data_IF_219543505320
#
_entry.id   IF_219543505320
#
_cell.length_a   1.000
_cell.length_b   1.000
_cell.length_c   1.000
_cell.angle_alpha   90.00
_cell.angle_beta   90.00
_cell.angle_gamma   90.00
#
_symmetry.space_group_name_H-M   'P 1'
#
loop_
_entity.id
_entity.type
_entity.pdbx_description
1 polymer ?
#
# COMPACT_ATOMS: atom_id res chain seq x y z
N UNK A 1 -4.62 -19.40 -13.86
CA UNK A 1 -5.25 -18.39 -13.32
C UNK A 1 -4.06 -18.13 -12.32
N UNK A 2 -4.02 -18.77 -11.17
CA UNK A 2 -2.87 -18.38 -10.39
C UNK A 2 -1.61 -17.46 -10.65
N UNK A 3 -1.11 -17.84 -11.62
CA UNK A 3 -0.24 -16.52 -12.42
C UNK A 3 -0.54 -15.50 -13.06
N UNK A 4 -1.71 -15.32 -13.59
CA UNK A 4 -2.09 -14.20 -13.79
C UNK A 4 -2.63 -13.14 -12.15
N UNK A 5 -2.92 -14.03 -11.21
CA UNK A 5 -3.56 -13.06 -10.00
C UNK A 5 -2.05 -12.80 -9.20
N UNK A 6 -1.23 -13.49 -9.41
CA UNK A 6 0.19 -13.02 -8.69
C UNK A 6 0.65 -11.93 -9.61
N UNK A 7 0.50 -11.94 -10.87
CA UNK A 7 1.44 -10.86 -12.25
C UNK A 7 -0.09 -9.41 -11.48
N UNK A 8 -1.12 -9.34 -11.34
CA UNK A 8 -1.99 -8.34 -10.92
C UNK A 8 -1.77 -7.94 -9.40
N UNK A 9 -1.61 -8.83 -8.55
CA UNK A 9 -0.26 -8.66 -7.26
C UNK A 9 0.51 -8.00 -7.28
N UNK A 10 1.25 -8.60 -8.18
CA UNK A 10 2.89 -7.86 -8.24
C UNK A 10 2.68 -6.33 -8.80
N UNK A 11 1.95 -6.06 -10.10
CA UNK A 11 1.65 -5.02 -10.75
C UNK A 11 1.15 -3.81 -9.25
N UNK A 12 0.17 -4.09 -8.29
CA UNK A 12 -0.10 -3.17 -7.24
C UNK A 12 0.91 -3.01 -6.75
N UNK A 13 1.34 -3.95 -6.16
CA UNK A 13 3.01 -3.75 -5.26
C UNK A 13 4.02 -2.35 -5.78
N UNK A 14 4.65 -3.34 -7.28
CA UNK A 14 4.94 -2.22 -7.87
C UNK A 14 4.93 -0.87 -7.77
N UNK A 15 3.65 -0.38 -8.15
CA UNK A 15 2.87 1.17 -7.67
C UNK A 15 3.29 1.43 -6.56
N UNK A 16 2.83 1.08 -5.77
CA UNK A 16 3.26 1.21 -4.39
C UNK A 16 3.95 1.37 -3.87
N UNK A 17 5.45 0.51 -4.28
CA UNK A 17 6.48 0.93 -3.91
C UNK A 17 7.42 1.80 -4.96
N UNK A 18 7.20 1.96 -5.88
CA UNK A 18 7.20 3.33 -6.93
C UNK A 18 6.70 4.71 -5.89
N UNK A 19 5.20 4.67 -5.74
CA UNK A 19 4.71 5.73 -4.54
C UNK A 19 5.78 5.94 -3.52
N UNK A 20 6.19 5.15 -2.41
CA UNK A 20 6.85 5.21 -1.43
C UNK A 20 8.76 5.82 -2.30
N UNK A 21 9.18 4.81 -3.16
CA UNK A 21 10.23 5.70 -3.72
C UNK A 21 10.60 6.95 -4.44
N UNK A 22 9.34 7.09 -4.82
CA UNK A 22 8.79 8.93 -5.16
C UNK A 22 9.09 9.59 -4.20
N UNK A 23 8.18 9.18 -2.70
CA UNK A 23 7.83 10.14 -2.14
C UNK A 23 9.34 10.33 -1.04
N UNK A 24 10.09 9.34 -1.35
CA UNK A 24 11.43 9.31 -0.61
C UNK A 24 12.34 10.09 -0.80
N UNK A 25 12.17 10.47 -2.30
CA UNK A 25 12.89 11.71 -2.94
C UNK A 25 13.12 13.04 -1.95
N UNK A 26 14.25 13.42 -1.44
CA UNK A 26 14.31 14.55 -1.16
C UNK A 26 13.86 14.37 0.50
N UNK A 27 13.77 13.54 1.01
CA UNK A 27 13.93 13.43 3.22
C UNK A 27 15.22 12.36 3.10
N UNK A 28 15.63 12.95 3.93
CA UNK A 28 16.41 12.44 5.04
C UNK A 28 15.99 11.45 5.34
N UNK A 29 17.13 10.25 5.57
CA UNK A 29 16.91 9.02 6.33
C UNK A 29 16.54 9.20 7.69
N UNK A 30 17.08 10.49 8.59
CA UNK A 30 16.85 10.70 9.97
C UNK A 30 15.87 11.20 10.05
N UNK A 31 14.97 11.72 8.79
CA UNK A 31 13.34 12.13 9.01
C UNK A 31 12.31 11.46 9.76
N UNK A 32 11.83 11.33 10.66
CA UNK A 32 10.56 10.95 11.45
C UNK A 32 9.26 10.99 10.74
N UNK A 33 8.90 10.52 10.00
CA UNK A 33 7.24 10.66 9.17
C UNK A 33 6.45 10.44 10.05
N UNK A 34 5.22 11.26 9.91
CA UNK A 34 4.01 10.87 10.51
C UNK A 34 3.33 9.68 10.07
N UNK A 35 2.48 8.31 11.21
CA UNK A 35 1.98 7.24 11.01
C UNK A 35 0.80 8.17 11.15
N UNK A 36 0.06 8.53 12.40
CA UNK A 36 -1.17 8.33 12.66
C UNK A 36 -0.90 10.05 13.17
N UNK A 37 -2.13 10.53 13.17
CA UNK A 37 -2.99 12.06 13.18
C UNK A 37 -4.01 11.67 14.28
N UNK A 38 -3.32 12.79 15.45
CA UNK A 38 -4.58 12.89 16.11
C UNK A 38 -5.91 14.19 15.21
N UNK A 39 -7.22 14.07 16.37
CA UNK A 39 -8.01 14.97 15.84
C UNK A 39 -7.91 16.15 15.68
N UNK A 40 -6.84 16.87 16.47
CA UNK A 40 -6.07 17.82 16.65
C UNK A 40 -4.89 17.68 14.94
N UNK A 41 -4.98 17.36 14.35
CA UNK A 41 -4.28 17.53 13.38
C UNK A 41 -2.94 17.36 13.39
N UNK A 42 -2.35 16.88 14.31
CA UNK A 42 -1.31 16.50 14.93
C UNK A 42 -0.78 14.96 14.93
N UNK A 43 0.56 15.09 14.23
CA UNK A 43 1.13 13.45 14.20
C UNK A 43 0.96 12.82 15.86
N UNK A 44 0.17 11.58 16.52
CA UNK A 44 0.40 11.26 17.38
C UNK A 44 1.31 9.94 17.67
N UNK A 45 2.08 9.03 16.40
CA UNK A 45 2.47 8.36 15.84
C UNK A 45 4.15 9.11 14.94
N UNK A 46 4.98 8.85 15.05
CA UNK A 46 6.23 9.11 14.23
C UNK A 46 7.42 7.89 14.19
N UNK A 47 7.40 7.63 12.60
CA UNK A 47 8.59 6.20 12.51
C UNK A 47 9.44 7.04 11.54
N UNK A 48 10.76 5.86 11.61
CA UNK A 48 11.58 6.61 10.69
C UNK A 48 11.51 6.09 8.98
N UNK A 49 12.33 7.28 8.10
CA UNK A 49 11.02 7.44 7.40
C UNK A 49 11.20 6.13 6.08
N UNK A 50 12.07 5.08 6.65
CA UNK A 50 11.95 4.14 5.59
C UNK A 50 10.77 3.02 6.18
N UNK A 51 10.66 2.98 7.68
CA UNK A 51 9.66 2.16 8.10
C UNK A 51 8.43 2.90 7.69
N UNK A 52 8.15 3.96 7.36
CA UNK A 52 7.26 4.97 7.69
C UNK A 52 6.57 4.44 5.62
N UNK A 53 7.39 4.79 4.67
CA UNK A 53 7.07 4.30 3.41
C UNK A 53 7.07 2.99 3.35
N UNK A 54 7.79 2.22 3.75
CA UNK A 54 7.66 0.77 3.44
C UNK A 54 6.15 0.25 4.01
N UNK A 55 5.80 0.95 5.23
CA UNK A 55 4.63 -0.17 6.10
C UNK A 55 3.41 -0.48 5.33
N UNK A 56 2.98 0.39 4.31
CA UNK A 56 1.71 0.53 3.48
C UNK A 56 2.30 -0.60 2.27
N UNK A 57 3.31 -0.56 1.82
CA UNK A 57 3.77 -1.35 0.73
C UNK A 57 3.91 -3.21 1.55
N UNK A 58 4.07 -3.19 2.33
CA UNK A 58 4.72 -4.60 2.89
C UNK A 58 3.33 -4.99 3.32
N UNK A 59 2.11 -4.29 4.11
CA UNK A 59 1.14 -4.55 4.79
C UNK A 59 -0.11 -4.99 3.45
N UNK A 60 0.08 -4.37 2.10
CA UNK A 60 -0.23 -4.79 1.30
C UNK A 60 -0.07 -5.89 0.70
N UNK A 61 1.72 -6.01 0.67
CA UNK A 61 2.25 -7.68 0.15
C UNK A 61 1.53 -8.51 0.72
N UNK A 62 1.35 -8.44 2.21
CA UNK A 62 0.44 -9.28 3.62
C UNK A 62 -0.68 -9.89 2.97
N UNK A 63 -1.50 -9.13 2.16
CA UNK A 63 -2.49 -9.10 2.11
C UNK A 63 -2.96 -9.64 0.32
N UNK A 64 -2.71 -8.95 -0.26
CA UNK A 64 -2.78 -9.23 -1.75
C UNK A 64 -1.90 -10.84 -1.87
N UNK A 65 -0.73 -11.19 -1.42
CA UNK A 65 -0.28 -12.49 -1.95
C UNK A 65 -0.90 -13.32 -1.82
N UNK A 66 -1.43 -13.65 -0.44
CA UNK A 66 -1.89 -14.44 -0.07
C UNK A 66 -3.44 -15.27 -0.85
N UNK A 67 -4.21 -13.51 -0.67
CA UNK A 67 -5.23 -13.56 -1.93
C UNK A 67 -5.03 -14.18 -2.71
N UNK A 68 -3.82 -13.58 -3.93
CA UNK A 68 -3.59 -14.12 -5.14
C UNK A 68 -3.09 -15.63 -4.79
N UNK A 69 -2.59 -16.45 -3.88
CA UNK A 69 -2.54 -17.87 -3.95
C UNK A 69 -4.11 -18.72 -4.04
N UNK A 70 -4.83 -18.08 -3.41
CA UNK A 70 -6.38 -18.56 -2.79
C UNK A 70 -6.44 -19.30 -4.05
N UNK A 71 -6.15 -19.44 -5.13
CA UNK A 71 -6.51 -20.44 -6.43
C UNK A 71 -5.91 -21.78 -6.17
N UNK A 72 -4.93 -21.86 -5.40
CA UNK A 72 -3.82 -22.88 -5.32
C UNK A 72 -4.73 -24.17 -4.36
N UNK A 73 -5.61 -23.99 -3.30
CA UNK A 73 -6.57 -24.41 -2.12
C UNK A 73 -7.45 -25.20 -3.33
N UNK A 74 -7.98 -24.75 -4.42
CA UNK A 74 -8.76 -25.58 -5.16
C UNK A 74 -9.22 -25.09 -6.89
N UNK A 75 -10.18 -25.57 -7.21
CA UNK A 75 -10.41 -24.65 -9.00
C UNK A 75 -11.36 -24.11 -8.52
N UNK A 76 -11.10 -22.96 -9.20
CA UNK A 76 -12.59 -21.80 -9.00
C UNK A 76 -13.19 -21.71 -10.19
N UNK A 77 -14.59 -22.46 -10.15
CA UNK A 77 -15.64 -22.13 -10.97
C UNK A 77 -15.69 -21.10 -11.82
N UNK A 78 -15.84 -20.62 -12.48
CA UNK A 78 -16.48 -19.47 -13.48
C UNK A 78 -16.91 -18.41 -13.02
N UNK A 79 -17.51 -18.75 -12.47
CA UNK A 79 -18.63 -17.78 -11.62
C UNK A 79 -17.75 -16.82 -9.98
N UNK A 80 -16.68 -17.87 -9.75
CA UNK A 80 -15.90 -17.28 -8.36
C UNK A 80 -15.08 -16.68 -9.48
N UNK A 81 -14.45 -17.13 -10.35
CA UNK A 81 -12.92 -16.29 -10.82
C UNK A 81 -13.22 -14.86 -10.72
N UNK A 82 -14.35 -14.66 -11.56
CA UNK A 82 -14.79 -13.02 -11.75
C UNK A 82 -14.78 -12.10 -10.25
N UNK A 83 -15.55 -12.93 -9.52
CA UNK A 83 -15.73 -12.33 -8.35
C UNK A 83 -14.29 -11.88 -7.39
N UNK A 84 -13.37 -13.44 -7.39
CA UNK A 84 -11.91 -13.24 -7.34
C UNK A 84 -11.38 -12.14 -7.79
N UNK A 85 -11.05 -11.96 -9.23
CA UNK A 85 -10.44 -10.99 -9.23
C UNK A 85 -11.18 -9.72 -9.53
N UNK A 86 -12.32 -9.44 -9.13
CA UNK A 86 -12.61 -8.33 -8.86
C UNK A 86 -12.36 -7.96 -7.39
N UNK A 87 -12.33 -8.79 -6.05
CA UNK A 87 -12.00 -8.70 -4.95
C UNK A 87 -10.33 -8.17 -5.16
N UNK A 88 -10.04 -8.59 -5.80
CA UNK A 88 -8.22 -8.39 -6.29
C UNK A 88 -7.75 -7.04 -6.48
N UNK A 89 -8.64 -6.88 -7.42
CA UNK A 89 -8.78 -5.57 -7.86
C UNK A 89 -8.87 -4.25 -7.35
N UNK A 90 -10.28 -4.34 -6.44
CA UNK A 90 -10.54 -3.50 -5.49
C UNK A 90 -10.03 -3.59 -3.84
N UNK A 91 -9.41 -4.75 -3.44
CA UNK A 91 -8.05 -4.21 -2.87
C UNK A 91 -6.98 -3.84 -3.38
N UNK A 92 -6.40 -4.02 -4.10
CA UNK A 92 -5.37 -3.69 -4.85
C UNK A 92 -5.39 -1.46 -5.00
N UNK A 93 -6.55 -0.99 -5.49
CA UNK A 93 -6.90 0.33 -5.65
C UNK A 93 -7.32 0.78 -4.49
N UNK A 94 -7.49 -0.11 -3.34
CA UNK A 94 -7.65 0.59 -1.84
C UNK A 94 -6.76 0.45 -0.99
N UNK A 95 -5.67 -0.12 -1.35
CA UNK A 95 -4.18 0.16 -0.98
C UNK A 95 -3.48 1.11 -1.82
N UNK A 96 -4.01 1.36 -2.73
CA UNK A 96 -3.11 2.90 -3.41
C UNK A 96 -3.84 3.68 -3.19
N UNK A 97 -5.06 4.13 -2.88
CA UNK A 97 -5.93 4.99 -2.82
C UNK A 97 -5.30 5.24 -1.18
N UNK A 98 -5.51 4.65 -0.48
CA UNK A 98 -4.69 4.55 1.40
C UNK A 98 -3.40 5.26 1.34
N UNK A 99 -2.61 4.26 0.50
CA UNK A 99 -0.79 5.11 0.42
C UNK A 99 -1.18 6.33 0.01
N UNK A 100 -1.93 6.57 -1.21
CA UNK A 100 -1.78 8.10 -1.29
C UNK A 100 -2.22 8.71 -0.77
N UNK A 101 -3.42 8.67 -0.19
CA UNK A 101 -3.78 9.26 0.91
C UNK A 101 -2.66 9.61 2.08
N UNK A 102 -2.05 8.52 2.57
CA UNK A 102 -0.68 8.41 3.43
C UNK A 102 -0.11 10.00 3.16
N UNK A 103 0.45 9.64 2.04
CA UNK A 103 1.33 10.16 1.27
C UNK A 103 1.21 11.87 1.60
N UNK A 104 0.12 12.19 0.94
CA UNK A 104 -0.55 13.68 0.74
C UNK A 104 -0.37 14.01 2.38
N UNK A 105 -1.33 13.54 3.41
CA UNK A 105 -0.98 13.53 4.60
C UNK A 105 0.53 14.05 5.11
N UNK A 106 1.12 13.08 4.64
CA UNK A 106 2.32 13.33 5.07
C UNK A 106 3.19 14.44 4.41
N UNK A 107 3.20 14.79 3.31
CA UNK A 107 3.43 16.12 2.04
C UNK A 107 3.44 17.84 2.96
N UNK A 108 1.66 17.20 3.31
CA UNK A 108 0.95 18.38 3.86
C UNK A 108 1.27 18.67 5.17
N UNK A 109 1.58 17.75 6.04
CA UNK A 109 2.28 17.92 7.24
C UNK A 109 3.99 18.37 7.37
N UNK A 110 4.96 17.96 6.40
CA UNK A 110 5.96 18.90 5.99
C UNK A 110 6.32 19.74 5.52
N UNK A 111 5.49 20.33 4.63
CA UNK A 111 5.09 22.08 3.77
C UNK A 111 4.79 22.93 5.05
N UNK A 112 4.19 22.27 6.29
CA UNK A 112 3.68 23.42 7.33
C UNK A 112 5.07 23.42 8.52
N UNK A 113 5.92 22.89 8.32
CA UNK A 113 7.22 23.14 9.14
C UNK A 113 7.87 23.73 8.47
N UNK A 114 8.12 24.12 7.20
CA UNK A 114 9.22 24.90 6.65
C UNK A 114 8.36 26.12 6.52
#
# INVERSE_FOLDING_TARGET
MTMFALFLACAFLAVLAAMSWRAARGLTREMRLPMQWGFDGRPIWRAPRDVALSFTPVLAALTLLPTAMASLLGPLENADARRYFGVLIVMGLAWIGAHALHLRLVRGWLARQG
#
